data_IF_814593983908
#
_entry.id   IF_814593983908
#
_cell.length_a   1.000
_cell.length_b   1.000
_cell.length_c   1.000
_cell.angle_alpha   90.00
_cell.angle_beta   90.00
_cell.angle_gamma   90.00
#
_symmetry.space_group_name_H-M   'P 1'
#
loop_
_entity.id
_entity.type
_entity.pdbx_description
1 polymer ?
#
# COMPACT_ATOMS: atom_id res chain seq x y z
N UNK A 1 -20.46 -53.67 -23.30
CA UNK A 1 -19.34 -53.86 -21.78
C UNK A 1 -18.67 -52.93 -22.06
N UNK A 2 -18.86 -52.16 -21.01
CA UNK A 2 -17.83 -51.80 -20.36
C UNK A 2 -16.71 -50.52 -20.57
N UNK A 3 -17.17 -49.13 -21.11
CA UNK A 3 -17.20 -47.59 -20.28
C UNK A 3 -15.21 -47.61 -19.99
N UNK A 4 -15.42 -46.58 -20.22
CA UNK A 4 -14.59 -44.89 -19.46
C UNK A 4 -12.81 -45.18 -20.51
N UNK A 5 -12.48 -44.25 -21.23
CA UNK A 5 -10.84 -43.73 -20.92
C UNK A 5 -11.22 -42.35 -21.20
N UNK A 6 -12.23 -41.18 -20.99
CA UNK A 6 -12.17 -40.06 -21.43
C UNK A 6 -11.12 -39.19 -20.42
N UNK A 7 -9.61 -39.24 -21.00
CA UNK A 7 -8.51 -38.72 -20.22
C UNK A 7 -8.55 -37.47 -20.34
N UNK A 8 -9.06 -36.18 -19.12
CA UNK A 8 -9.28 -35.56 -18.81
C UNK A 8 -8.33 -35.12 -18.70
N UNK A 9 -7.51 -33.99 -19.15
CA UNK A 9 -5.96 -33.70 -19.38
C UNK A 9 -6.42 -32.12 -18.61
N UNK A 10 -6.91 -32.12 -17.37
CA UNK A 10 -7.18 -30.69 -16.48
C UNK A 10 -6.13 -30.69 -15.48
N UNK A 11 -4.94 -30.21 -16.19
CA UNK A 11 -4.02 -29.30 -15.46
C UNK A 11 -4.38 -28.39 -14.27
N UNK A 12 -4.20 -29.14 -12.80
CA UNK A 12 -4.93 -28.06 -11.70
C UNK A 12 -3.62 -27.05 -12.00
N UNK A 13 -3.71 -25.82 -12.31
CA UNK A 13 -2.97 -24.55 -12.31
C UNK A 13 -3.32 -24.03 -10.45
N UNK A 14 -2.09 -23.86 -9.49
CA UNK A 14 -2.23 -23.64 -7.93
C UNK A 14 -2.12 -22.35 -8.54
N UNK A 15 -2.83 -21.32 -8.14
CA UNK A 15 -2.51 -19.89 -7.97
C UNK A 15 -2.01 -19.95 -6.70
N UNK A 16 -0.71 -19.84 -6.41
CA UNK A 16 -0.24 -19.11 -5.12
C UNK A 16 -0.40 -17.86 -4.65
N UNK A 17 -1.55 -17.73 -4.10
CA UNK A 17 -1.83 -16.21 -3.72
C UNK A 17 -0.94 -15.94 -2.66
N UNK A 18 0.46 -15.45 -2.96
CA UNK A 18 1.54 -14.58 -1.58
C UNK A 18 0.36 -13.86 -1.27
N UNK A 19 -0.30 -13.83 0.15
CA UNK A 19 -0.85 -12.71 0.85
C UNK A 19 0.54 -11.47 1.32
N UNK A 20 0.82 -10.22 0.66
CA UNK A 20 1.75 -9.64 0.17
C UNK A 20 0.75 -8.61 1.31
N UNK A 21 1.62 -8.62 2.78
CA UNK A 21 0.52 -7.63 3.70
C UNK A 21 0.79 -5.90 3.15
N UNK A 22 -0.08 -5.42 3.34
CA UNK A 22 0.22 -3.92 2.71
C UNK A 22 -0.57 -3.24 3.33
N UNK A 23 -0.25 -1.97 3.16
CA UNK A 23 -0.32 -0.47 4.13
C UNK A 23 -1.81 0.51 3.00
N UNK A 24 -3.10 0.15 3.61
CA UNK A 24 -3.46 1.16 2.64
C UNK A 24 -3.81 2.53 3.22
N UNK A 25 -3.76 3.55 3.18
CA UNK A 25 -4.00 4.83 3.72
C UNK A 25 -5.04 5.80 3.11
N UNK A 26 -5.48 6.42 4.09
CA UNK A 26 -6.37 7.81 2.85
C UNK A 26 -6.04 8.90 3.73
N UNK A 27 -5.27 9.93 2.27
CA UNK A 27 -5.03 10.75 2.76
C UNK A 27 -5.56 11.94 2.65
N UNK A 28 -5.61 13.11 3.04
CA UNK A 28 -6.04 14.15 2.58
C UNK A 28 -4.61 15.48 2.01
N UNK A 29 -4.18 15.47 0.95
CA UNK A 29 -3.73 16.93 0.91
C UNK A 29 -3.98 18.22 0.94
N UNK A 30 -3.42 19.07 1.81
CA UNK A 30 -4.34 20.67 1.69
C UNK A 30 -3.00 21.71 1.14
N UNK A 31 -2.07 20.89 0.49
CA UNK A 31 -0.36 21.61 -0.04
C UNK A 31 -1.40 21.80 -1.45
N UNK A 32 -0.95 22.74 -2.04
CA UNK A 32 -1.26 22.80 -3.61
C UNK A 32 -0.02 21.70 -4.59
N UNK A 33 0.92 21.35 -3.69
CA UNK A 33 2.01 20.76 -4.60
C UNK A 33 1.66 19.28 -3.90
N UNK A 34 1.82 18.35 -4.99
CA UNK A 34 2.64 16.83 -4.41
C UNK A 34 3.72 16.99 -3.99
N UNK A 35 3.77 15.58 -3.04
CA UNK A 35 4.77 15.29 -2.00
C UNK A 35 5.00 13.98 -1.93
N UNK A 36 6.70 13.93 -2.66
CA UNK A 36 7.19 12.50 -3.06
C UNK A 36 7.85 11.80 -1.85
N UNK A 37 7.36 11.11 -0.98
CA UNK A 37 7.66 10.71 0.37
C UNK A 37 8.52 9.44 0.31
N UNK A 38 9.57 9.28 1.21
CA UNK A 38 10.34 8.50 1.22
C UNK A 38 9.28 7.25 2.21
N UNK A 39 9.02 5.97 2.39
CA UNK A 39 8.45 5.08 3.17
C UNK A 39 9.14 4.06 3.60
N UNK A 40 9.36 3.54 4.72
CA UNK A 40 9.89 1.89 4.80
C UNK A 40 8.79 0.96 5.58
N UNK A 41 8.85 0.28 4.64
CA UNK A 41 7.92 -0.77 5.05
C UNK A 41 8.33 -2.47 5.22
N UNK A 42 8.20 -3.20 6.01
CA UNK A 42 8.94 -4.45 5.71
C UNK A 42 10.36 -4.67 5.83
N UNK A 43 11.07 -3.64 6.32
CA UNK A 43 12.90 -3.95 6.28
C UNK A 43 12.92 -2.92 4.90
N UNK A 44 12.29 -2.84 3.58
CA UNK A 44 12.51 -2.17 2.69
C UNK A 44 12.06 -0.20 2.83
N UNK A 45 12.80 0.16 1.74
CA UNK A 45 12.40 1.26 1.79
C UNK A 45 11.54 1.78 0.17
N UNK A 46 10.58 2.53 -0.36
CA UNK A 46 10.05 2.74 -1.41
C UNK A 46 9.38 4.47 -1.07
N UNK A 47 9.26 4.91 -2.47
CA UNK A 47 8.98 6.16 -2.28
C UNK A 47 7.52 6.07 -3.02
N UNK A 48 6.90 7.48 -2.20
CA UNK A 48 5.07 7.44 -2.96
C UNK A 48 4.97 8.48 -3.08
N UNK A 49 3.94 8.86 -4.01
CA UNK A 49 3.49 10.10 -4.14
C UNK A 49 2.46 10.48 -3.66
N UNK A 50 2.08 11.30 -2.89
CA UNK A 50 0.73 12.07 -2.58
C UNK A 50 0.45 13.34 -3.07
N UNK A 51 -0.45 13.25 -4.10
CA UNK A 51 -1.03 14.15 -5.02
C UNK A 51 -1.55 15.40 -4.05
N UNK A 52 -1.43 16.98 -4.80
CA UNK A 52 -1.81 17.98 -4.48
C UNK A 52 -3.38 18.20 -4.18
N UNK A 53 -3.75 19.28 -3.74
CA UNK A 53 -5.22 19.82 -3.43
C UNK A 53 -6.79 18.64 -3.60
N UNK A 54 -5.99 17.51 -3.07
CA UNK A 54 -6.78 16.47 -3.11
C UNK A 54 -6.97 15.17 -1.64
N UNK A 55 -8.03 14.60 -1.72
CA UNK A 55 -8.31 13.47 -0.68
C UNK A 55 -8.45 12.40 -1.72
N UNK A 56 -7.72 11.16 -0.98
CA UNK A 56 -7.39 10.11 -1.98
C UNK A 56 -6.83 8.99 -1.19
N UNK A 57 -6.58 7.90 -1.93
CA UNK A 57 -6.20 6.61 -1.01
C UNK A 57 -5.14 5.91 -1.70
N UNK A 58 -4.07 5.48 -0.96
CA UNK A 58 -2.97 5.21 -1.48
C UNK A 58 -2.57 3.33 -0.69
N UNK A 59 -2.20 2.79 -1.90
CA UNK A 59 -1.79 1.42 -0.86
C UNK A 59 -0.36 1.14 -1.03
N UNK A 60 0.49 1.15 0.06
CA UNK A 60 2.22 0.88 0.44
C UNK A 60 2.13 -0.77 0.39
N UNK A 61 2.93 -1.24 -0.71
CA UNK A 61 3.24 -2.57 -1.37
C UNK A 61 4.44 -2.85 -0.32
N UNK A 62 4.29 -3.59 0.64
CA UNK A 62 5.82 -3.94 1.44
C UNK A 62 5.92 -4.99 2.53
N UNK A 63 4.80 -6.32 2.29
CA UNK A 63 4.91 -7.26 3.42
C UNK A 63 4.77 -6.86 4.88
N UNK A 64 3.84 -5.74 5.32
CA UNK A 64 4.00 -5.59 6.35
C UNK A 64 3.02 -4.46 6.63
N UNK A 65 2.35 -5.06 8.07
CA UNK A 65 1.10 -4.61 8.22
C UNK A 65 0.69 -2.47 8.83
N UNK A 66 2.10 -2.29 9.06
CA UNK A 66 2.59 -0.83 9.31
C UNK A 66 3.86 -0.28 8.33
N UNK A 67 3.35 0.87 8.12
CA UNK A 67 4.48 1.49 7.60
C UNK A 67 5.41 2.86 8.13
N UNK A 68 6.56 3.62 7.89
CA UNK A 68 7.27 4.83 8.67
C UNK A 68 7.20 5.85 7.25
N UNK A 69 6.48 6.64 7.69
CA UNK A 69 6.63 7.70 6.41
C UNK A 69 7.42 8.96 6.73
N UNK A 70 8.81 9.47 5.85
CA UNK A 70 9.85 10.19 5.93
C UNK A 70 9.43 11.35 5.23
N UNK A 71 8.89 12.39 6.78
CA UNK A 71 8.32 14.06 6.25
C UNK A 71 9.80 14.61 6.21
N UNK A 72 9.53 16.25 5.73
CA UNK A 72 10.31 17.21 6.33
C UNK A 72 10.06 17.49 7.97
N UNK A 73 9.37 16.98 8.91
CA UNK A 73 8.52 17.62 9.90
C UNK A 73 9.02 15.95 11.06
N UNK A 74 9.68 14.86 10.45
CA UNK A 74 10.01 13.86 10.59
C UNK A 74 9.42 12.20 10.29
N UNK A 75 9.66 11.45 11.07
CA UNK A 75 8.66 10.16 10.89
C UNK A 75 7.35 9.88 11.51
N UNK A 76 6.41 9.37 10.71
CA UNK A 76 5.23 9.40 11.19
C UNK A 76 5.34 7.64 10.47
N UNK A 77 4.56 6.53 12.05
CA UNK A 77 4.40 5.70 11.97
C UNK A 77 2.85 5.48 11.29
N UNK A 78 2.52 4.65 10.40
CA UNK A 78 0.84 4.63 10.08
C UNK A 78 0.59 3.31 9.59
N UNK A 79 -0.22 2.54 9.93
CA UNK A 79 -1.41 1.14 9.63
C UNK A 79 -2.11 1.42 8.81
N UNK A 80 -2.67 0.11 7.67
CA UNK A 80 -3.64 0.11 7.24
C UNK A 80 -5.22 0.25 7.86
N UNK A 81 -5.50 1.41 7.06
CA UNK A 81 -7.14 2.29 7.55
C UNK A 81 -6.81 3.50 7.96
N UNK A 82 -5.58 3.76 8.51
CA UNK A 82 -5.58 5.11 8.82
C UNK A 82 -5.83 6.48 8.03
N UNK A 83 -6.03 7.69 8.65
CA UNK A 83 -6.46 9.24 7.58
C UNK A 83 -5.56 10.01 8.23
N UNK A 84 -4.79 10.50 6.86
CA UNK A 84 -3.88 11.32 7.63
C UNK A 84 -4.28 12.96 6.56
N UNK A 85 -3.63 13.56 7.31
CA UNK A 85 -3.61 15.12 6.58
C UNK A 85 -2.32 15.57 6.15
N UNK A 86 -2.20 16.30 4.65
CA UNK A 86 -0.72 16.04 4.51
C UNK A 86 -0.93 17.95 4.78
N UNK A 87 -0.09 19.23 5.53
CA UNK A 87 -0.24 20.14 5.52
C UNK A 87 1.42 20.77 5.17
N UNK A 88 2.20 21.48 4.76
CA UNK A 88 3.25 21.76 4.43
C UNK A 88 3.86 20.98 4.67
N UNK A 89 4.07 19.70 3.48
CA UNK A 89 4.72 18.43 3.57
C UNK A 89 5.01 17.88 5.19
N UNK A 90 4.54 18.47 5.82
CA UNK A 90 3.82 17.55 7.25
C UNK A 90 2.92 16.46 7.40
N UNK A 91 2.84 15.89 8.20
CA UNK A 91 1.99 14.28 8.20
C UNK A 91 1.20 14.87 9.67
N UNK A 92 -0.31 14.68 9.40
CA UNK A 92 -1.01 14.47 10.88
C UNK A 92 -1.54 13.50 10.87
N UNK A 93 -1.47 12.25 11.78
CA UNK A 93 -2.43 11.22 11.88
C UNK A 93 -4.19 11.77 12.65
N UNK A 94 -5.34 11.22 12.01
CA UNK A 94 -6.60 11.37 12.27
C UNK A 94 -7.61 10.42 12.98
#
# INVERSE_FOLDING_TARGET
MKRKFLLVLTGFFIISYSLFASVTIRYTNKDSKDHNMSVKIGGSNTKVKFSGSRTGSLTIQGGSDKCVIMTSCGKVEVKSGDRITIQNGCIKVN
#
